data_IF_129694875644
#
_entry.id   IF_129694875644
#
_cell.length_a   1.000
_cell.length_b   1.000
_cell.length_c   1.000
_cell.angle_alpha   90.00
_cell.angle_beta   90.00
_cell.angle_gamma   90.00
#
_symmetry.space_group_name_H-M   'P 1'
#
loop_
_entity.id
_entity.type
_entity.pdbx_description
1 polymer ?
#
# COMPACT_ATOMS: atom_id res chain seq x y z
N UNK A 1 -22.68 10.66 21.82
CA UNK A 1 -23.31 10.14 20.89
C UNK A 1 -22.18 9.29 20.13
N UNK A 2 -22.55 7.75 19.57
CA UNK A 2 -21.55 6.98 18.95
C UNK A 2 -22.02 7.62 17.72
N UNK A 3 -20.68 7.58 17.19
CA UNK A 3 -20.68 7.78 15.23
C UNK A 3 -19.28 7.18 14.69
N UNK A 4 -19.44 6.15 16.12
CA UNK A 4 -17.86 5.17 15.11
C UNK A 4 -18.15 4.01 14.59
N UNK A 5 -19.01 4.15 13.18
CA UNK A 5 -19.85 3.24 12.41
C UNK A 5 -20.31 3.60 10.81
N UNK A 6 -18.80 3.51 10.65
CA UNK A 6 -18.96 3.12 8.75
C UNK A 6 -17.21 3.47 8.53
N UNK A 7 -16.10 2.87 9.47
CA UNK A 7 -14.74 3.61 8.15
C UNK A 7 -14.03 2.03 8.20
N UNK A 8 -14.86 1.44 7.01
CA UNK A 8 -14.03 0.63 6.05
C UNK A 8 -13.66 -1.02 7.16
N UNK A 9 -13.16 -1.15 8.20
CA UNK A 9 -12.96 -1.38 9.44
C UNK A 9 -13.63 -1.49 10.28
N UNK A 10 -14.45 -2.35 11.42
CA UNK A 10 -14.86 -2.09 12.21
C UNK A 10 -14.12 -2.72 13.20
N UNK A 11 -13.71 -1.54 14.46
CA UNK A 11 -12.65 -1.99 15.95
C UNK A 11 -12.45 -3.26 16.02
N UNK A 12 -13.50 -3.94 15.66
CA UNK A 12 -13.56 -5.66 16.37
C UNK A 12 -13.59 -6.68 15.05
N UNK A 13 -13.69 -6.27 13.82
CA UNK A 13 -13.42 -7.26 12.86
C UNK A 13 -12.40 -8.19 12.92
N UNK A 14 -12.62 -9.11 13.01
CA UNK A 14 -11.60 -10.40 13.17
C UNK A 14 -10.71 -10.31 11.54
N UNK A 15 -9.90 -10.29 11.44
CA UNK A 15 -8.58 -10.46 10.38
C UNK A 15 -9.15 -11.53 9.68
N UNK A 16 -9.61 -11.75 8.31
CA UNK A 16 -10.57 -13.01 7.90
C UNK A 16 -9.49 -13.79 7.43
N UNK A 17 -9.87 -15.09 8.35
CA UNK A 17 -8.43 -16.11 8.66
C UNK A 17 -7.90 -16.51 7.22
N UNK A 18 -7.12 -16.63 6.27
CA UNK A 18 -6.45 -17.39 5.57
C UNK A 18 -7.70 -18.89 4.51
N UNK A 19 -7.66 -19.30 5.78
CA UNK A 19 -8.67 -20.62 5.88
C UNK A 19 -10.24 -20.21 5.28
N UNK A 20 -10.57 -18.83 5.22
CA UNK A 20 -11.83 -18.51 4.83
C UNK A 20 -12.18 -18.71 3.56
N UNK A 21 -10.61 -17.86 3.06
CA UNK A 21 -10.49 -18.04 1.68
C UNK A 21 -10.19 -19.43 0.97
N UNK A 22 -9.46 -20.22 1.67
CA UNK A 22 -8.82 -21.29 1.02
C UNK A 22 -9.94 -22.56 0.86
N UNK A 23 -10.93 -22.45 1.75
CA UNK A 23 -12.13 -23.14 1.71
C UNK A 23 -13.51 -23.07 0.78
N UNK A 24 -13.13 -21.68 -0.41
CA UNK A 24 -13.61 -21.65 -1.47
C UNK A 24 -13.09 -22.54 -1.98
N UNK A 25 -14.37 -23.21 -3.63
CA UNK A 25 -14.54 -23.88 -4.22
C UNK A 25 -13.39 -23.60 -5.40
N UNK A 26 -12.80 -24.65 -6.38
CA UNK A 26 -11.86 -23.73 -6.97
C UNK A 26 -12.53 -23.35 -8.57
N UNK A 27 -13.60 -23.49 -8.30
CA UNK A 27 -14.72 -22.75 -9.72
C UNK A 27 -14.26 -20.93 -9.61
N UNK A 28 -14.46 -20.84 -8.34
CA UNK A 28 -14.73 -19.39 -7.52
C UNK A 28 -13.16 -18.67 -7.75
N UNK A 29 -11.64 -19.73 -7.35
CA UNK A 29 -10.51 -18.87 -8.09
C UNK A 29 -10.26 -18.81 -9.30
N UNK A 30 -10.66 -19.61 -10.16
CA UNK A 30 -10.68 -20.31 -11.63
C UNK A 30 -11.71 -18.72 -12.19
N UNK A 31 -12.63 -18.47 -11.74
CA UNK A 31 -13.42 -17.39 -12.21
C UNK A 31 -13.16 -16.01 -12.08
N UNK A 32 -12.27 -15.57 -10.46
CA UNK A 32 -12.04 -14.10 -10.16
C UNK A 32 -9.95 -14.51 -10.94
N UNK A 33 -9.92 -15.06 -11.27
CA UNK A 33 -8.59 -14.52 -11.55
C UNK A 33 -8.89 -14.48 -13.39
N UNK A 34 -9.60 -15.04 -14.06
CA UNK A 34 -10.14 -15.21 -15.11
C UNK A 34 -11.01 -13.70 -15.48
N UNK A 35 -11.72 -13.42 -14.81
CA UNK A 35 -12.12 -12.16 -14.60
C UNK A 35 -11.48 -10.85 -14.95
N UNK A 36 -10.17 -10.82 -13.54
CA UNK A 36 -9.38 -9.90 -13.21
C UNK A 36 -8.51 -9.99 -14.58
N UNK A 37 -7.82 -11.45 -14.85
CA UNK A 37 -6.92 -11.28 -16.30
C UNK A 37 -7.69 -10.35 -17.40
N UNK A 38 -9.23 -10.76 -17.99
CA UNK A 38 -9.76 -10.16 -18.93
C UNK A 38 -9.14 -8.42 -18.91
N UNK A 39 -10.13 -8.16 -17.60
CA UNK A 39 -9.92 -6.96 -17.20
C UNK A 39 -8.53 -6.39 -17.75
N UNK A 40 -7.49 -6.60 -17.35
CA UNK A 40 -6.13 -6.43 -17.50
C UNK A 40 -5.98 -6.22 -19.04
N UNK A 41 -6.19 -7.42 -19.52
CA UNK A 41 -5.70 -7.42 -21.17
C UNK A 41 -7.02 -6.27 -21.58
N UNK A 42 -8.11 -6.13 -21.51
CA UNK A 42 -8.71 -4.91 -22.02
C UNK A 42 -8.16 -3.71 -21.87
N UNK A 43 -6.87 -3.32 -20.58
CA UNK A 43 -6.01 -1.99 -20.25
C UNK A 43 -4.96 -2.22 -21.17
N UNK A 44 -4.72 -3.27 -21.38
CA UNK A 44 -2.99 -3.13 -22.00
C UNK A 44 -2.42 -4.02 -22.95
N UNK A 45 -1.54 -3.59 -24.12
CA UNK A 45 -1.04 -4.19 -24.70
C UNK A 45 -0.36 -6.05 -24.78
N UNK A 46 -1.20 -6.77 -24.49
CA UNK A 46 -0.61 -8.06 -24.07
C UNK A 46 0.73 -8.35 -23.62
N UNK A 47 1.13 -7.16 -22.24
CA UNK A 47 2.53 -7.17 -21.61
C UNK A 47 2.80 -8.30 -21.47
N UNK A 48 4.35 -8.69 -20.98
CA UNK A 48 4.45 -10.14 -20.55
C UNK A 48 4.50 -9.86 -18.79
N UNK A 49 4.51 -9.05 -18.48
CA UNK A 49 4.38 -8.50 -17.16
C UNK A 49 3.68 -7.32 -16.73
N UNK A 50 2.48 -7.82 -15.70
CA UNK A 50 1.92 -6.94 -15.57
C UNK A 50 2.03 -6.20 -13.89
N UNK A 51 2.07 -4.74 -13.46
CA UNK A 51 1.73 -4.56 -12.56
C UNK A 51 0.65 -4.06 -12.09
N UNK A 52 -0.05 -4.61 -10.84
CA UNK A 52 -0.90 -3.66 -9.75
C UNK A 52 -0.84 -2.94 -8.89
N UNK A 53 -1.06 -1.71 -9.04
CA UNK A 53 -1.01 -0.71 -7.70
C UNK A 53 -1.58 0.18 -7.49
N UNK A 54 -2.92 -0.57 -6.36
CA UNK A 54 -3.77 -0.11 -5.50
C UNK A 54 -3.34 0.33 -4.22
N UNK A 55 -3.33 1.13 -3.41
CA UNK A 55 -3.19 1.23 -1.88
C UNK A 55 -3.79 0.15 -1.34
N UNK A 56 -5.07 0.01 -1.62
CA UNK A 56 -6.55 -0.94 -1.41
C UNK A 56 -5.97 -2.13 -1.53
N UNK A 57 -4.43 -2.75 -2.39
CA UNK A 57 -4.87 -4.47 -2.57
C UNK A 57 -4.02 -5.12 -1.19
N UNK A 58 -4.07 -4.56 -0.13
CA UNK A 58 -3.65 -5.26 1.20
C UNK A 58 -5.01 -5.90 1.95
N UNK A 59 -6.26 -5.46 1.26
CA UNK A 59 -7.62 -5.97 1.51
C UNK A 59 -7.60 -7.65 1.07
N UNK A 60 -7.05 -8.16 -0.27
CA UNK A 60 -6.55 -8.65 -0.71
C UNK A 60 -5.85 -10.13 -1.07
N UNK A 61 -4.72 -9.71 -0.02
CA UNK A 61 -3.95 -10.43 -0.36
C UNK A 61 -4.02 -11.89 0.13
N UNK A 62 -4.45 -12.02 0.80
CA UNK A 62 -5.22 -14.08 1.07
C UNK A 62 -5.63 -14.51 -0.11
N UNK A 63 -6.14 -13.98 -1.03
CA UNK A 63 -7.53 -14.13 -2.21
C UNK A 63 -5.70 -14.13 -3.29
N UNK A 64 -5.51 -13.22 -3.27
CA UNK A 64 -4.15 -13.16 -4.47
C UNK A 64 -3.60 -13.88 -4.48
N UNK A 65 -3.03 -14.23 -3.27
CA UNK A 65 -1.95 -15.54 -3.24
C UNK A 65 -2.50 -17.26 -4.02
N UNK A 66 -4.31 -17.09 -3.75
CA UNK A 66 -4.64 -18.22 -3.58
C UNK A 66 -5.41 -17.93 -5.86
N UNK A 67 -5.54 -17.44 -6.16
CA UNK A 67 -5.65 -16.93 -7.78
C UNK A 67 -4.65 -16.71 -8.75
N UNK A 68 -3.31 -16.15 -7.48
CA UNK A 68 -1.77 -16.20 -8.83
C UNK A 68 -1.22 -16.33 -7.93
N UNK A 69 -0.99 -17.54 -7.66
CA UNK A 69 0.64 -18.21 -6.90
C UNK A 69 1.62 -17.79 -7.48
N UNK A 70 2.05 -17.10 -8.95
CA UNK A 70 3.41 -16.66 -9.48
C UNK A 70 3.63 -14.80 -8.88
N UNK A 71 2.29 -14.24 -8.38
CA UNK A 71 2.60 -12.95 -8.02
C UNK A 71 3.80 -12.73 -7.11
N UNK A 72 3.77 -11.94 -7.27
CA UNK A 72 4.99 -10.72 -6.09
C UNK A 72 4.75 -9.62 -4.94
N UNK A 73 4.48 -9.64 -4.10
CA UNK A 73 4.43 -8.52 -3.29
C UNK A 73 5.32 -7.10 -2.82
N UNK A 74 5.17 -6.56 -3.48
CA UNK A 74 5.63 -5.55 -2.96
C UNK A 74 4.99 -4.57 -2.13
N UNK A 75 5.54 -4.65 -0.73
CA UNK A 75 4.81 -3.34 0.33
C UNK A 75 5.92 -2.32 0.57
N UNK A 76 5.17 -1.02 0.19
CA UNK A 76 6.20 0.21 0.52
C UNK A 76 5.20 0.25 1.85
N UNK A 77 6.32 1.06 2.92
CA UNK A 77 5.64 1.42 3.84
C UNK A 77 6.78 2.76 4.12
N UNK A 78 6.29 3.92 5.13
CA UNK A 78 6.92 5.04 5.56
C UNK A 78 6.03 5.35 6.98
N UNK A 79 6.73 5.89 7.01
CA UNK A 79 6.48 6.91 8.93
C UNK A 79 5.26 7.17 9.18
N UNK A 80 4.25 5.91 10.12
CA UNK A 80 2.48 6.26 9.86
C UNK A 80 2.78 7.87 10.64
N UNK A 81 3.01 8.81 10.82
CA UNK A 81 2.31 10.16 11.08
C UNK A 81 2.82 10.80 10.06
N UNK A 82 3.68 10.83 8.94
CA UNK A 82 3.87 11.52 7.73
C UNK A 82 3.27 11.22 6.45
N UNK A 83 2.35 9.69 6.74
CA UNK A 83 1.13 8.97 5.89
C UNK A 83 -0.23 9.12 6.05
N UNK A 84 -0.58 9.34 7.76
CA UNK A 84 -1.62 9.65 7.74
C UNK A 84 -1.73 11.33 7.89
N UNK A 85 -0.87 12.04 8.08
CA UNK A 85 -0.69 13.58 7.36
C UNK A 85 -0.84 13.50 6.19
N UNK A 86 -0.14 12.88 5.42
CA UNK A 86 -0.63 13.11 3.69
C UNK A 86 -1.53 12.58 3.41
N UNK A 87 -2.43 11.51 4.33
CA UNK A 87 -3.86 11.63 3.91
C UNK A 87 -4.75 12.80 4.31
N UNK A 88 -4.55 13.18 5.48
CA UNK A 88 -5.25 14.33 6.35
C UNK A 88 -5.19 15.31 5.29
N UNK A 89 -4.04 15.67 4.66
CA UNK A 89 -4.06 16.88 3.63
C UNK A 89 -4.85 16.49 1.85
N UNK A 90 -4.79 15.63 1.99
CA UNK A 90 -5.17 15.29 0.74
C UNK A 90 -6.83 14.77 0.57
N UNK A 91 -7.29 15.74 -0.19
CA UNK A 91 -9.69 15.81 -0.50
C UNK A 91 -9.24 14.70 -1.81
N UNK A 92 -9.85 13.54 -0.79
CA UNK A 92 -10.09 11.91 -1.44
C UNK A 92 -11.77 11.90 -1.89
N UNK A 93 -12.82 13.32 -1.72
CA UNK A 93 -14.01 13.80 -2.32
C UNK A 93 -14.92 12.90 -1.59
N UNK A 94 -14.25 12.62 0.18
CA UNK A 94 -15.36 11.80 0.74
C UNK A 94 -15.02 10.25 0.46
N UNK A 95 -14.41 9.79 -0.53
CA UNK A 95 -14.50 8.22 -0.54
C UNK A 95 -13.76 7.61 0.72
N UNK A 96 -12.88 8.29 1.08
CA UNK A 96 -12.01 7.85 2.24
C UNK A 96 -12.25 8.81 3.28
N UNK A 97 -13.43 8.45 4.08
CA UNK A 97 -14.15 9.11 5.31
C UNK A 97 -12.83 8.88 6.29
N UNK A 98 -12.28 8.29 6.83
CA UNK A 98 -11.21 7.73 7.57
C UNK A 98 -9.84 8.91 7.33
N UNK A 99 -9.77 9.64 5.90
CA UNK A 99 -9.03 10.50 5.84
C UNK A 99 -9.40 11.84 6.66
N UNK A 100 -10.63 12.40 6.71
CA UNK A 100 -10.39 13.38 7.42
C UNK A 100 -10.94 13.93 9.06
N UNK A 101 -10.17 12.83 9.70
CA UNK A 101 -10.23 12.76 11.08
C UNK A 101 -8.88 12.26 11.41
N UNK A 102 -7.86 12.87 12.46
CA UNK A 102 -6.52 12.55 13.27
C UNK A 102 -6.62 11.54 14.00
N UNK A 103 -7.37 11.02 14.43
CA UNK A 103 -8.20 10.03 15.52
C UNK A 103 -8.46 8.40 14.51
N UNK A 104 -9.31 9.16 13.54
CA UNK A 104 -9.48 7.77 12.69
C UNK A 104 -8.70 7.54 12.17
N UNK A 105 -7.58 8.39 11.48
CA UNK A 105 -6.40 7.73 10.35
C UNK A 105 -5.51 7.02 11.64
N UNK A 106 -5.17 7.37 12.68
CA UNK A 106 -4.58 6.29 13.75
C UNK A 106 -4.90 5.24 13.91
N UNK A 107 -5.56 5.16 13.82
CA UNK A 107 -7.05 3.82 14.05
C UNK A 107 -6.51 3.11 12.78
N UNK A 108 -7.63 3.63 11.71
CA UNK A 108 -7.21 3.27 10.05
C UNK A 108 -5.81 2.43 10.25
N UNK A 109 -4.64 3.11 10.53
CA UNK A 109 -3.32 2.78 10.22
C UNK A 109 -3.07 1.65 11.20
N UNK A 110 -3.30 1.40 12.47
CA UNK A 110 -2.28 0.64 13.52
C UNK A 110 -4.13 -0.74 13.23
N UNK A 111 -5.15 -0.78 11.70
CA UNK A 111 -6.20 -2.04 11.71
C UNK A 111 -5.22 -2.43 10.50
N UNK A 112 -4.62 -1.43 9.71
CA UNK A 112 -3.75 -1.75 8.52
C UNK A 112 -2.61 -2.33 9.15
N UNK A 113 -1.47 -2.12 9.73
CA UNK A 113 -0.59 -2.89 10.22
C UNK A 113 -1.07 -4.24 10.86
N UNK A 114 -2.55 -4.38 11.81
CA UNK A 114 -2.39 -5.49 12.28
C UNK A 114 -2.47 -6.55 11.25
N UNK A 115 -3.63 -5.84 10.09
CA UNK A 115 -3.57 -7.13 9.07
C UNK A 115 -2.46 -7.04 8.11
N UNK A 116 -1.82 -6.66 7.97
CA UNK A 116 0.06 -6.76 7.64
C UNK A 116 0.43 -7.56 7.68
N UNK A 117 0.26 -7.60 9.57
CA UNK A 117 1.13 -8.40 10.55
C UNK A 117 0.57 -10.11 10.10
N UNK A 118 -0.82 -10.14 9.94
CA UNK A 118 -1.32 -11.41 9.60
C UNK A 118 -0.70 -11.77 8.22
N UNK A 119 -1.19 -11.15 7.27
CA UNK A 119 -0.33 -11.39 6.09
C UNK A 119 1.22 -12.46 6.09
N UNK A 120 2.12 -11.72 6.87
CA UNK A 120 3.13 -11.66 6.99
C UNK A 120 3.46 -13.38 7.49
N UNK A 121 2.66 -13.54 8.22
CA UNK A 121 2.70 -14.87 9.02
C UNK A 121 2.29 -15.92 8.35
N UNK A 122 0.86 -15.82 7.28
CA UNK A 122 -0.13 -16.52 6.76
C UNK A 122 0.52 -16.47 5.23
N UNK A 123 0.89 -15.50 4.76
CA UNK A 123 1.28 -15.83 2.76
C UNK A 123 2.45 -16.24 3.03
N UNK A 124 2.41 -16.92 2.49
CA UNK A 124 3.81 -18.08 1.22
C UNK A 124 4.34 -17.69 -0.40
N UNK A 125 3.42 -16.55 -0.73
CA UNK A 125 4.15 -16.23 -1.72
C UNK A 125 5.39 -15.21 -1.79
N UNK A 126 5.92 -15.09 -2.68
CA UNK A 126 7.51 -13.64 -2.99
C UNK A 126 6.66 -12.30 -2.34
N UNK A 127 7.24 -12.15 -1.05
CA UNK A 127 7.06 -10.87 -0.46
C UNK A 127 8.04 -9.89 -0.18
N UNK A 128 8.04 -8.55 -0.59
CA UNK A 128 9.28 -7.74 0.27
C UNK A 128 8.36 -6.20 0.38
N UNK A 129 9.00 -6.13 2.11
CA UNK A 129 8.85 -5.07 2.33
C UNK A 129 9.76 -4.05 1.98
N UNK A 130 9.51 -2.72 1.55
CA UNK A 130 10.16 -1.84 1.42
C UNK A 130 10.38 -0.27 2.13
N UNK A 131 10.80 0.39 2.70
CA UNK A 131 11.13 1.46 3.80
C UNK A 131 11.21 2.73 2.77
N UNK A 132 10.06 3.58 2.83
CA UNK A 132 10.70 4.98 2.11
C UNK A 132 11.80 5.68 2.32
N UNK A 133 11.63 6.03 3.55
CA UNK A 133 13.17 6.56 3.92
C UNK A 133 13.93 6.51 3.06
N UNK A 134 14.68 4.61 3.31
CA UNK A 134 15.58 4.02 2.79
C UNK A 134 15.56 4.13 1.14
N UNK A 135 13.98 3.83 0.42
CA UNK A 135 14.47 4.29 -0.78
C UNK A 135 14.52 6.01 -1.50
N UNK A 136 14.49 7.02 -0.37
CA UNK A 136 14.63 8.07 -1.03
C UNK A 136 16.53 8.27 -0.49
N UNK A 137 16.58 7.88 0.49
CA UNK A 137 17.97 7.92 1.26
C UNK A 137 19.10 6.90 -0.11
N UNK A 138 18.85 5.61 -0.42
CA UNK A 138 19.20 4.91 -1.73
C UNK A 138 18.59 4.30 -2.66
N UNK A 139 18.08 5.98 -3.56
CA UNK A 139 17.27 5.38 -4.62
C UNK A 139 17.78 3.89 -5.76
N UNK A 140 18.87 3.79 -5.80
CA UNK A 140 19.71 3.01 -6.96
C UNK A 140 19.86 1.64 -6.31
N UNK A 141 20.55 1.11 -4.79
CA UNK A 141 20.86 0.38 -4.60
C UNK A 141 19.17 -0.60 -4.08
N UNK A 142 18.09 0.18 -3.52
CA UNK A 142 16.54 -0.13 -3.24
C UNK A 142 16.24 -0.71 -4.74
N UNK A 143 16.14 -0.01 -5.45
CA UNK A 143 15.59 0.17 -7.06
C UNK A 143 16.39 -1.22 -7.15
N UNK A 144 17.92 -1.59 -7.58
CA UNK A 144 18.00 -2.48 -7.94
C UNK A 144 17.61 -3.61 -7.22
N UNK A 145 17.16 -4.05 -5.51
CA UNK A 145 16.85 -4.78 -4.85
C UNK A 145 15.41 -5.56 -5.29
N UNK A 146 14.78 -4.44 -5.75
CA UNK A 146 13.28 -4.27 -6.31
C UNK A 146 13.53 -4.98 -7.80
N UNK A 147 14.18 -4.60 -8.73
CA UNK A 147 14.16 -5.45 -10.23
C UNK A 147 14.56 -6.62 -10.20
N UNK A 148 15.55 -7.13 -9.09
CA UNK A 148 16.17 -8.30 -8.80
C UNK A 148 14.80 -9.22 -8.12
N UNK A 149 14.39 -8.66 -6.87
CA UNK A 149 12.94 -9.36 -6.57
C UNK A 149 12.00 -9.71 -7.62
N UNK A 150 11.72 -9.18 -8.45
CA UNK A 150 10.59 -8.80 -9.40
C UNK A 150 11.38 -9.98 -11.02
N UNK A 151 12.33 -10.54 -10.36
CA UNK A 151 13.56 -10.92 -11.36
C UNK A 151 13.75 -11.24 -12.85
N UNK A 152 13.77 -9.69 -12.97
CA UNK A 152 14.14 -8.04 -14.11
C UNK A 152 15.33 -7.96 -14.54
N UNK A 153 15.81 -8.01 -15.52
CA UNK A 153 16.95 -7.37 -15.91
C UNK A 153 17.57 -5.69 -15.27
N UNK A 154 18.39 -5.67 -14.79
CA UNK A 154 18.72 -3.65 -14.61
C UNK A 154 18.60 -3.18 -15.50
N UNK A 155 17.96 -2.14 -15.90
CA UNK A 155 17.56 -0.75 -16.66
C UNK A 155 18.14 0.35 -15.65
N UNK A 156 19.08 1.38 -16.52
CA UNK A 156 19.89 2.52 -15.46
C UNK A 156 17.98 3.45 -15.33
N UNK A 157 17.33 3.15 -16.59
CA UNK A 157 16.24 4.00 -17.11
C UNK A 157 15.26 4.04 -15.71
N UNK A 158 15.06 2.85 -15.10
CA UNK A 158 14.44 2.92 -13.55
C UNK A 158 14.67 4.58 -13.03
N UNK A 159 16.40 4.70 -12.68
CA UNK A 159 16.26 6.39 -12.09
C UNK A 159 15.58 7.50 -12.51
N UNK A 160 15.30 6.92 -14.11
CA UNK A 160 15.12 8.41 -14.96
C UNK A 160 13.43 8.04 -14.74
N UNK A 161 12.72 7.31 -13.78
CA UNK A 161 11.26 7.52 -13.91
C UNK A 161 10.06 8.59 -14.06
N UNK A 162 10.62 10.02 -14.00
CA UNK A 162 10.25 11.13 -13.71
C UNK A 162 10.14 11.83 -15.22
N UNK A 163 11.20 11.19 -16.18
CA UNK A 163 11.02 11.62 -17.55
C UNK A 163 9.95 10.59 -18.51
N UNK A 164 9.48 9.49 -17.61
CA UNK A 164 8.56 8.86 -18.59
C UNK A 164 7.20 9.17 -19.09
N UNK A 165 6.67 9.17 -20.19
CA UNK A 165 5.96 9.89 -20.78
C UNK A 165 4.31 8.95 -20.61
N UNK A 166 4.32 8.23 -19.70
CA UNK A 166 3.18 7.26 -19.49
C UNK A 166 2.57 8.27 -18.93
N UNK A 167 1.07 8.11 -19.38
CA UNK A 167 0.07 8.93 -18.19
C UNK A 167 -0.19 7.83 -16.83
N UNK A 168 -0.15 8.94 -15.93
CA UNK A 168 -0.56 8.15 -14.50
C UNK A 168 -1.55 9.20 -14.30
N UNK A 169 -2.46 8.46 -13.53
CA UNK A 169 -3.44 8.42 -12.98
C UNK A 169 -3.70 8.67 -11.03
N UNK A 170 -2.92 9.24 -10.40
CA UNK A 170 -3.23 9.57 -9.28
C UNK A 170 -3.29 10.69 -8.72
N UNK A 171 -3.44 10.36 -6.97
CA UNK A 171 -3.40 12.08 -6.18
C UNK A 171 -2.54 12.21 -6.13
N UNK A 172 -1.08 11.44 -6.34
CA UNK A 172 0.40 12.16 -5.79
C UNK A 172 1.33 12.17 -7.27
N UNK A 173 0.05 12.18 -8.45
CA UNK A 173 0.51 12.26 -9.71
C UNK A 173 1.75 13.73 -9.80
N UNK A 174 1.66 14.53 -9.41
CA UNK A 174 2.47 16.36 -9.21
C UNK A 174 4.27 15.73 -8.87
N UNK A 175 3.87 14.71 -7.73
CA UNK A 175 5.36 14.35 -6.60
C UNK A 175 6.17 13.25 -7.55
N UNK A 176 5.32 12.55 -8.80
CA UNK A 176 5.61 11.53 -9.30
C UNK A 176 6.68 12.03 -10.64
N UNK A 177 6.70 13.21 -10.97
CA UNK A 177 6.24 13.80 -12.16
C UNK A 177 8.28 14.43 -11.92
N UNK A 178 8.55 14.41 -10.49
CA UNK A 178 9.90 15.55 -9.83
C UNK A 178 10.59 14.18 -10.23
N UNK A 179 12.13 14.31 -9.92
CA UNK A 179 13.14 13.22 -9.53
C UNK A 179 12.99 13.07 -7.97
N UNK A 180 13.53 12.01 -7.20
CA UNK A 180 13.03 11.84 -5.54
C UNK A 180 13.35 12.78 -4.85
N UNK A 181 13.06 13.11 -3.90
CA UNK A 181 12.66 14.33 -3.05
C UNK A 181 12.56 13.97 -1.40
N UNK A 182 13.08 14.17 -0.77
CA UNK A 182 13.44 14.36 0.63
C UNK A 182 12.16 15.38 1.76
N UNK A 183 11.60 16.19 0.95
CA UNK A 183 10.53 17.36 1.64
C UNK A 183 9.73 16.38 2.10
N UNK A 184 9.31 15.40 1.60
CA UNK A 184 8.41 14.27 2.35
C UNK A 184 8.73 13.92 3.77
N UNK A 185 9.57 13.44 3.75
CA UNK A 185 10.09 12.92 5.38
C UNK A 185 9.94 13.89 6.30
N UNK A 186 9.91 13.34 7.78
CA UNK A 186 9.78 13.76 8.40
C UNK A 186 8.87 15.41 8.34
N UNK A 187 8.31 15.53 7.29
CA UNK A 187 7.08 16.29 7.21
C UNK A 187 6.32 16.78 8.33
N UNK A 188 5.67 15.88 9.16
CA UNK A 188 4.88 15.71 10.54
C UNK A 188 5.12 16.71 11.70
N UNK A 189 6.75 16.69 11.55
CA UNK A 189 7.43 17.88 12.44
C UNK A 189 6.71 18.82 12.56
N UNK A 190 6.62 19.93 10.98
CA UNK A 190 5.95 21.00 11.46
C UNK A 190 4.53 21.48 11.50
N UNK A 191 4.20 20.28 11.78
CA UNK A 191 3.03 19.57 12.14
C UNK A 191 2.75 19.15 13.71
N UNK A 192 3.27 19.14 14.23
CA UNK A 192 3.96 18.27 15.59
C UNK A 192 2.73 18.39 17.10
N UNK A 193 2.62 20.11 16.67
CA UNK A 193 1.57 20.98 17.67
C UNK A 193 0.35 20.72 17.62
N UNK A 194 -0.02 20.06 16.48
CA UNK A 194 -1.45 19.58 15.78
C UNK A 194 -2.00 17.96 15.79
N UNK A 195 -0.82 17.45 15.70
CA UNK A 195 -1.19 15.86 15.90
C UNK A 195 -1.29 15.43 16.90
N UNK A 196 -1.90 15.84 18.13
CA UNK A 196 -1.99 15.38 19.32
C UNK A 196 -3.48 14.00 19.02
N UNK A 197 -4.11 14.23 18.18
CA UNK A 197 -5.02 13.47 18.44
C UNK A 197 -4.45 11.81 17.70
N UNK A 198 -3.78 12.29 16.49
CA UNK A 198 -3.17 11.31 15.53
C UNK A 198 -2.56 10.33 16.94
N UNK A 199 -1.63 11.25 17.61
CA UNK A 199 -0.32 10.28 18.30
C UNK A 199 -1.09 9.91 19.33
N UNK A 200 -2.27 10.12 19.74
CA UNK A 200 -3.02 9.45 20.93
C UNK A 200 -3.65 8.38 20.49
N UNK A 201 -3.81 8.15 19.37
CA UNK A 201 -4.51 7.13 18.07
C UNK A 201 -4.23 6.09 18.02
N UNK A 202 -2.54 6.35 17.54
CA UNK A 202 -1.52 5.64 16.89
C UNK A 202 -0.96 4.63 18.08
N UNK A 203 -0.56 3.00 18.07
CA UNK A 203 -0.57 2.21 18.50
C UNK A 203 1.32 2.62 19.06
N UNK A 204 2.08 2.82 20.02
CA UNK A 204 3.17 2.90 20.25
C UNK A 204 3.87 1.73 20.11
N UNK A 205 3.87 0.40 19.78
CA UNK A 205 4.19 -0.77 19.44
C UNK A 205 4.66 -0.39 18.15
N UNK A 206 3.75 0.59 17.18
CA UNK A 206 4.55 0.26 15.65
C UNK A 206 5.32 0.85 15.47
N UNK A 207 6.81 0.25 15.02
CA UNK A 207 8.16 0.96 14.99
C UNK A 207 7.65 2.83 14.33
N UNK A 208 7.54 3.49 14.94
CA UNK A 208 8.03 4.89 14.35
C UNK A 208 9.05 5.23 14.54
N UNK A 209 9.94 4.83 13.93
CA UNK A 209 12.21 5.06 13.83
C UNK A 209 12.02 5.67 12.47
N UNK A 210 12.30 6.77 12.53
CA UNK A 210 13.17 7.80 11.71
C UNK A 210 14.49 7.25 11.49
#
# INVERSE_FOLDING_TARGET
GNTASNFGFRRDMPVPPLEHFESLPQEFYDKEANDYLSRIASLSSNEARVIDKMPGNFFYLGLIQLIFPGARIIHVQRDARDTCLSCYFTDFNGIHEYAYSLENLGHYYNEYQRLMQHWRDSLTIPFMDVRYEELVADVEGVSRRLVDFCGLDWDPKVLDFYKSERMINTASYQQVKKPIYTSSIARWKYYEAHLEPLFNALDPSIPHKS
#
